data_IF_617786986336
#
_entry.id   IF_617786986336
#
_cell.length_a   1.000
_cell.length_b   1.000
_cell.length_c   1.000
_cell.angle_alpha   90.00
_cell.angle_beta   90.00
_cell.angle_gamma   90.00
#
_symmetry.space_group_name_H-M   'P 1'
#
loop_
_entity.id
_entity.type
_entity.pdbx_description
1 polymer ?
#
# COMPACT_ATOMS: atom_id res chain seq x y z
N UNK A 1 -35.56 -6.55 14.30
CA UNK A 1 -34.54 -5.67 13.60
C UNK A 1 -33.83 -6.57 12.32
N UNK A 2 -34.41 -6.61 11.79
CA UNK A 2 -33.59 -7.26 10.35
C UNK A 2 -33.22 -5.87 9.94
N UNK A 3 -31.72 -6.00 9.50
CA UNK A 3 -31.21 -5.17 8.84
C UNK A 3 -31.36 -5.69 7.46
N UNK A 4 -31.76 -5.46 6.85
CA UNK A 4 -31.58 -5.74 5.11
C UNK A 4 -30.40 -4.91 4.89
N UNK A 5 -29.08 -5.99 4.51
CA UNK A 5 -27.89 -5.60 4.05
C UNK A 5 -27.90 -5.47 2.68
N UNK A 6 -28.30 -4.33 1.95
CA UNK A 6 -28.35 -4.11 1.04
C UNK A 6 -27.19 -5.00 0.10
N UNK A 7 -27.85 -5.56 -0.99
CA UNK A 7 -27.04 -6.10 -2.33
C UNK A 7 -25.71 -5.51 -2.65
N UNK A 8 -24.58 -6.25 -1.88
CA UNK A 8 -23.20 -5.72 -2.17
C UNK A 8 -22.77 -5.46 -3.45
N UNK A 9 -22.45 -4.32 -3.99
CA UNK A 9 -22.39 -3.76 -5.08
C UNK A 9 -20.53 -4.29 -5.56
N UNK A 10 -20.46 -5.59 -6.25
CA UNK A 10 -19.69 -6.16 -6.67
C UNK A 10 -18.52 -5.71 -7.66
N UNK A 11 -18.83 -4.57 -8.46
CA UNK A 11 -18.43 -3.81 -8.88
C UNK A 11 -17.17 -2.89 -8.29
N UNK A 12 -17.24 -2.98 -7.00
CA UNK A 12 -16.16 -2.53 -6.16
C UNK A 12 -15.31 -3.00 -5.79
N UNK A 13 -15.20 -4.37 -5.77
CA UNK A 13 -14.21 -5.45 -5.68
C UNK A 13 -13.02 -4.90 -6.42
N UNK A 14 -12.89 -4.86 -8.02
CA UNK A 14 -11.61 -4.59 -8.63
C UNK A 14 -11.46 -2.95 -8.21
N UNK A 15 -12.09 -1.83 -8.10
CA UNK A 15 -11.73 -0.82 -7.60
C UNK A 15 -10.62 -0.82 -6.02
N UNK A 16 -11.27 -1.61 -5.55
CA UNK A 16 -10.70 -2.00 -4.18
C UNK A 16 -9.69 -2.78 -4.06
N UNK A 17 -9.43 -4.04 -4.94
CA UNK A 17 -8.23 -4.46 -5.54
C UNK A 17 -7.22 -3.18 -6.01
N UNK A 18 -7.32 -2.89 -7.12
CA UNK A 18 -6.60 -1.74 -7.38
C UNK A 18 -5.91 -0.56 -6.13
N UNK A 19 -6.87 -0.32 -5.35
CA UNK A 19 -6.25 0.60 -4.07
C UNK A 19 -5.01 -0.19 -3.65
N UNK A 20 -5.32 -1.59 -3.23
CA UNK A 20 -4.85 -2.28 -2.64
C UNK A 20 -3.06 -2.69 -3.26
N UNK A 21 -3.16 -2.52 -4.77
CA UNK A 21 -2.17 -2.70 -5.90
C UNK A 21 -1.34 -1.78 -5.61
N UNK A 22 -2.14 -0.26 -5.77
CA UNK A 22 -1.40 1.09 -5.40
C UNK A 22 -0.75 1.40 -4.45
N UNK A 23 -1.12 0.68 -3.13
CA UNK A 23 -0.41 0.55 -2.17
C UNK A 23 0.82 0.02 -1.47
N UNK A 24 0.38 -1.24 -2.30
CA UNK A 24 1.11 -2.22 -2.29
C UNK A 24 2.59 -1.79 -2.85
N UNK A 25 2.12 -1.21 -4.37
CA UNK A 25 3.11 -0.60 -5.23
C UNK A 25 4.12 0.51 -3.93
N UNK A 26 3.41 1.18 -3.34
CA UNK A 26 3.85 2.60 -3.32
C UNK A 26 4.67 2.10 -1.47
N UNK A 27 4.32 1.43 -0.82
CA UNK A 27 5.02 0.78 0.56
C UNK A 27 6.28 0.14 -0.09
N UNK A 28 6.29 -1.12 -0.99
CA UNK A 28 7.24 -1.68 -1.23
C UNK A 28 8.11 -1.05 -1.97
N UNK A 29 8.14 0.34 -2.96
CA UNK A 29 8.92 1.07 -3.72
C UNK A 29 9.60 1.71 -2.42
N UNK A 30 11.18 2.02 -3.19
CA UNK A 30 11.86 2.75 -2.14
C UNK A 30 11.99 3.91 -2.58
N UNK A 31 10.90 4.91 -2.49
CA UNK A 31 10.77 6.13 -3.48
C UNK A 31 10.78 6.55 -5.02
N UNK A 32 10.75 5.35 -6.09
CA UNK A 32 11.60 5.92 -7.37
C UNK A 32 9.18 6.02 -7.73
N UNK A 33 8.97 5.57 -7.30
CA UNK A 33 7.53 6.19 -7.81
C UNK A 33 7.16 7.46 -7.62
N UNK A 34 7.48 8.45 -6.38
CA UNK A 34 7.24 9.43 -6.27
C UNK A 34 8.35 10.19 -6.17
N UNK A 35 9.24 9.81 -6.90
CA UNK A 35 10.67 11.01 -7.23
C UNK A 35 10.40 11.66 -8.04
N UNK A 36 9.57 11.91 -9.27
CA UNK A 36 9.30 12.99 -10.23
C UNK A 36 8.36 13.99 -9.82
N UNK A 37 7.90 13.65 -8.25
CA UNK A 37 7.04 14.89 -7.57
C UNK A 37 7.47 15.49 -6.59
N UNK A 38 8.45 14.63 -5.70
CA UNK A 38 8.88 14.75 -4.63
C UNK A 38 10.31 15.02 -4.53
N UNK A 39 10.98 14.58 -5.51
CA UNK A 39 12.59 14.88 -5.99
C UNK A 39 13.29 13.80 -4.85
N UNK A 40 14.46 14.45 -4.37
CA UNK A 40 14.83 13.60 -3.79
C UNK A 40 14.73 12.72 -2.05
N UNK A 41 13.67 13.79 -1.32
CA UNK A 41 12.84 13.54 -0.57
C UNK A 41 11.90 12.09 -0.82
N UNK A 42 11.68 11.57 -2.08
CA UNK A 42 10.83 10.19 -1.90
C UNK A 42 11.45 9.37 -1.80
N UNK A 43 13.14 9.22 -1.56
CA UNK A 43 13.65 8.08 -0.84
C UNK A 43 14.28 8.55 0.72
N UNK A 44 14.67 9.95 0.78
CA UNK A 44 15.56 10.12 1.67
C UNK A 44 14.33 10.34 3.42
N UNK A 45 13.12 10.32 2.67
CA UNK A 45 12.28 10.78 4.19
C UNK A 45 11.21 9.57 3.91
N UNK A 46 11.45 8.65 3.12
CA UNK A 46 10.34 7.61 3.06
C UNK A 46 10.08 6.19 4.02
N UNK A 47 9.61 7.22 5.28
CA UNK A 47 9.62 6.71 6.64
C UNK A 47 8.14 5.22 6.64
N UNK A 48 7.40 5.44 5.58
CA UNK A 48 6.40 4.62 5.33
C UNK A 48 7.47 2.92 4.98
N UNK A 49 7.87 3.38 3.81
CA UNK A 49 7.96 1.84 3.33
C UNK A 49 9.32 1.22 4.45
N UNK A 50 10.00 2.08 4.85
CA UNK A 50 10.69 1.57 6.48
C UNK A 50 10.22 1.08 7.35
N UNK A 51 9.24 1.75 7.86
CA UNK A 51 8.15 1.02 8.71
C UNK A 51 7.68 -0.22 8.31
N UNK A 52 7.33 -0.39 7.09
CA UNK A 52 6.59 -1.36 6.73
C UNK A 52 7.41 -2.61 6.23
N UNK A 53 8.73 -2.18 5.39
CA UNK A 53 9.66 -3.10 5.85
C UNK A 53 9.96 -3.73 6.46
N UNK A 54 10.36 -2.76 7.92
CA UNK A 54 10.98 -3.48 9.50
C UNK A 54 9.66 -4.23 9.82
N UNK A 55 8.21 -3.73 9.63
CA UNK A 55 6.84 -4.99 9.67
C UNK A 55 7.20 -6.26 8.75
N UNK A 56 7.68 -6.20 7.96
CA UNK A 56 7.82 -7.61 7.44
C UNK A 56 8.31 -8.25 7.64
N UNK A 57 9.82 -7.71 7.74
CA UNK A 57 10.77 -8.27 9.29
C UNK A 57 10.59 -9.23 10.25
N UNK A 58 9.81 -8.53 10.86
CA UNK A 58 8.99 -8.78 12.22
C UNK A 58 8.27 -10.16 12.12
N UNK A 59 7.76 -9.98 10.79
CA UNK A 59 6.56 -11.40 10.43
C UNK A 59 7.40 -12.09 9.38
N UNK A 60 8.77 -12.20 9.82
CA UNK A 60 9.51 -13.46 9.45
C UNK A 60 9.78 -13.29 8.08
N UNK A 61 9.35 -12.48 7.27
CA UNK A 61 9.34 -12.38 5.76
C UNK A 61 10.87 -12.28 5.47
N UNK A 62 11.50 -12.95 4.53
CA UNK A 62 12.79 -12.75 4.29
C UNK A 62 13.12 -11.44 3.37
N UNK A 63 14.05 -10.26 3.89
CA UNK A 63 14.69 -9.41 2.72
C UNK A 63 15.38 -9.19 1.55
N UNK A 64 15.58 -8.46 0.51
CA UNK A 64 15.97 -8.78 -0.27
C UNK A 64 17.77 -7.95 -0.44
#
# INVERSE_FOLDING_TARGET
MHRALGRPNLWLLPVVALIFLALFAALFDNGALLAPLLGEAAGKTNYLHEFFHDGRHLLGVPGH
#
